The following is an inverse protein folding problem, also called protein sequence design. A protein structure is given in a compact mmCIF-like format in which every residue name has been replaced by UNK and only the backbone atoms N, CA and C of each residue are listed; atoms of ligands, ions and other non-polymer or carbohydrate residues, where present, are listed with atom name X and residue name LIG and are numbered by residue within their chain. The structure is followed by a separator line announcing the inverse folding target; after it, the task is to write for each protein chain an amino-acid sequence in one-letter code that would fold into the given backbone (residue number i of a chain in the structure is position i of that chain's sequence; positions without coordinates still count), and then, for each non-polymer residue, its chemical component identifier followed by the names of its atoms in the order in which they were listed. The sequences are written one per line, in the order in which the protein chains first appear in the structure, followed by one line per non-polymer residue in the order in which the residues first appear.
data_IF_709611870568
#
_entry.id   IF_709611870568
#
_cell.length_a   1.000
_cell.length_b   1.000
_cell.length_c   1.000
_cell.angle_alpha   90.00
_cell.angle_beta   90.00
_cell.angle_gamma   90.00
#
_symmetry.space_group_name_H-M   'P 1'
#
loop_
_entity.id
_entity.type
_entity.pdbx_description
1 polymer ?
#
# COMPACT_ATOMS: atom_id res chain seq x y z
N UNK A 1 49.42 -25.96 60.54
CA UNK A 1 48.65 -27.65 59.86
C UNK A 1 46.79 -27.45 59.44
N UNK A 2 46.12 -25.86 59.75
CA UNK A 2 44.96 -25.82 59.20
C UNK A 2 45.16 -25.44 57.52
N UNK A 3 46.42 -24.25 57.28
CA UNK A 3 46.04 -23.42 55.89
C UNK A 3 46.59 -24.49 55.06
N UNK A 4 47.17 -25.60 55.13
CA UNK A 4 47.48 -26.64 53.84
C UNK A 4 46.40 -27.42 53.94
N UNK A 5 45.10 -28.01 54.52
CA UNK A 5 44.16 -28.58 54.23
C UNK A 5 42.92 -27.05 53.63
N UNK A 6 43.21 -26.18 53.58
CA UNK A 6 42.18 -25.49 53.31
C UNK A 6 42.59 -24.93 51.38
N UNK A 7 43.94 -24.53 51.67
CA UNK A 7 44.48 -24.62 49.95
C UNK A 7 44.10 -26.24 49.18
N UNK A 8 44.23 -27.21 49.92
CA UNK A 8 44.37 -28.63 49.36
C UNK A 8 42.73 -28.46 48.86
N UNK A 9 41.58 -27.99 49.38
CA UNK A 9 40.32 -28.28 49.15
C UNK A 9 39.80 -27.00 48.33
N UNK A 10 40.71 -26.24 48.10
CA UNK A 10 40.70 -25.33 47.20
C UNK A 10 41.09 -25.19 45.91
N UNK A 11 42.04 -25.79 45.74
CA UNK A 11 42.49 -26.53 44.62
C UNK A 11 41.51 -27.66 44.24
N UNK A 12 41.12 -28.42 45.30
CA UNK A 12 40.42 -30.05 44.58
C UNK A 12 38.94 -29.17 44.09
N UNK A 13 38.23 -28.29 44.89
CA UNK A 13 37.34 -27.40 44.17
C UNK A 13 37.27 -26.76 42.91
N UNK A 14 38.84 -26.00 42.83
CA UNK A 14 39.32 -25.71 41.19
C UNK A 14 39.50 -27.07 40.08
N UNK A 15 40.02 -27.98 40.61
CA UNK A 15 40.02 -28.95 39.87
C UNK A 15 38.83 -29.63 39.41
N UNK A 16 37.76 -29.54 40.15
CA UNK A 16 36.31 -29.96 40.01
C UNK A 16 35.60 -29.30 39.14
N UNK A 17 35.60 -27.84 39.66
CA UNK A 17 35.40 -27.19 38.81
C UNK A 17 35.81 -26.67 37.40
N UNK A 18 36.87 -27.20 36.93
CA UNK A 18 37.66 -26.87 35.94
C UNK A 18 37.31 -28.47 34.78
N UNK A 19 37.12 -29.63 35.58
CA UNK A 19 36.64 -30.92 35.42
C UNK A 19 35.24 -30.57 34.82
N UNK A 20 34.30 -29.98 35.28
CA UNK A 20 32.79 -29.69 34.95
C UNK A 20 32.70 -28.56 33.44
N UNK A 21 33.68 -28.26 33.09
CA UNK A 21 33.55 -27.25 32.04
C UNK A 21 33.75 -27.49 30.81
N UNK A 22 33.94 -28.99 30.52
CA UNK A 22 34.47 -30.01 29.06
C UNK A 22 33.01 -30.59 29.06
N UNK A 23 32.35 -29.87 28.40
CA UNK A 23 30.72 -30.33 28.40
C UNK A 23 31.28 -29.98 26.51
N UNK A 24 31.28 -31.26 26.00
CA UNK A 24 31.48 -31.39 24.27
C UNK A 24 29.93 -30.56 23.72
N UNK A 25 29.91 -29.55 22.88
CA UNK A 25 29.12 -29.13 22.10
C UNK A 25 28.69 -29.18 20.74
N UNK A 26 27.88 -29.44 19.97
CA UNK A 26 27.68 -29.23 18.61
C UNK A 26 28.16 -28.20 17.89
N UNK A 27 29.12 -28.49 16.96
CA UNK A 27 30.06 -27.43 16.19
C UNK A 27 29.63 -27.54 14.49
N UNK A 28 29.80 -26.57 13.63
CA UNK A 28 29.60 -26.53 12.38
C UNK A 28 30.91 -26.23 11.76
N UNK A 29 31.11 -26.74 10.65
CA UNK A 29 32.31 -27.03 9.90
C UNK A 29 31.93 -26.51 8.54
N UNK A 30 32.68 -25.82 7.68
CA UNK A 30 32.50 -25.66 6.14
C UNK A 30 31.29 -25.22 5.49
N UNK A 31 30.52 -24.12 6.75
CA UNK A 31 29.41 -23.55 6.91
C UNK A 31 29.42 -22.36 5.31
N UNK A 32 28.30 -22.86 4.65
CA UNK A 32 28.48 -21.46 3.46
C UNK A 32 27.07 -20.96 3.41
N UNK A 33 26.74 -19.85 3.43
CA UNK A 33 25.36 -18.74 3.68
C UNK A 33 25.08 -18.13 2.12
N UNK A 34 24.88 -18.33 1.54
CA UNK A 34 24.88 -17.68 -0.16
C UNK A 34 23.00 -17.28 -0.42
N UNK A 35 23.09 -16.08 -0.64
CA UNK A 35 21.37 -15.58 -1.37
C UNK A 35 21.97 -15.06 -2.42
N UNK A 36 21.18 -15.99 -4.00
CA UNK A 36 21.28 -15.02 -5.10
C UNK A 36 19.31 -14.98 -5.43
N UNK A 37 19.45 -14.04 -6.22
CA UNK A 37 18.45 -13.63 -6.75
C UNK A 37 18.38 -14.88 -7.75
N UNK A 38 16.83 -14.65 -8.04
CA UNK A 38 16.28 -15.97 -9.05
C UNK A 38 16.79 -16.09 -10.41
N UNK A 39 17.20 -15.37 -11.18
CA UNK A 39 18.03 -14.85 -12.09
C UNK A 39 19.73 -15.34 -11.84
N UNK A 40 20.14 -15.93 -10.87
CA UNK A 40 21.37 -16.39 -10.23
C UNK A 40 22.46 -15.43 -9.81
N UNK A 41 21.96 -14.10 -9.72
CA UNK A 41 23.26 -12.94 -9.31
C UNK A 41 23.14 -13.09 -7.65
N UNK A 42 24.54 -13.69 -7.50
CA UNK A 42 24.78 -13.35 -6.03
C UNK A 42 24.52 -11.77 -5.21
N UNK A 43 23.59 -12.28 -4.10
CA UNK A 43 23.66 -11.02 -3.47
C UNK A 43 24.37 -11.00 -2.16
N UNK A 44 25.14 -12.18 -1.83
CA UNK A 44 25.41 -12.62 -0.52
C UNK A 44 25.94 -13.54 -0.10
N UNK A 45 27.41 -13.98 -0.33
CA UNK A 45 27.88 -15.19 0.06
C UNK A 45 29.23 -15.01 1.01
N UNK A 46 28.69 -15.89 2.29
CA UNK A 46 30.00 -15.71 2.94
C UNK A 46 29.87 -17.32 3.57
N UNK A 47 31.39 -17.42 4.39
CA UNK A 47 31.88 -18.67 4.21
C UNK A 47 32.61 -18.85 5.68
N UNK A 48 31.96 -19.73 7.00
CA UNK A 48 32.28 -19.81 8.22
C UNK A 48 32.70 -21.19 8.51
N UNK A 49 33.75 -21.01 8.99
CA UNK A 49 34.68 -22.50 9.37
C UNK A 49 34.54 -23.07 10.26
N UNK A 50 33.38 -22.43 11.36
CA UNK A 50 33.22 -22.73 12.46
C UNK A 50 32.16 -22.00 13.22
N UNK A 51 31.50 -22.75 14.35
CA UNK A 51 30.50 -21.66 15.47
C UNK A 51 30.93 -20.18 15.40
N UNK A 52 31.76 -19.84 15.65
CA UNK A 52 32.30 -18.48 16.44
C UNK A 52 32.91 -17.70 15.17
N UNK A 53 33.11 -18.13 13.71
CA UNK A 53 33.33 -17.04 12.77
C UNK A 53 31.79 -16.52 12.51
N UNK A 54 30.44 -16.82 12.99
CA UNK A 54 29.04 -15.93 13.69
C UNK A 54 29.35 -14.83 14.29
N UNK A 55 29.99 -14.24 14.14
CA UNK A 55 29.98 -12.84 15.19
C UNK A 55 29.58 -11.58 15.29
N UNK A 56 28.89 -11.90 14.29
CA UNK A 56 27.93 -10.90 13.63
C UNK A 56 26.60 -11.37 12.44
N UNK A 57 25.39 -11.15 13.21
CA UNK A 57 24.15 -11.87 12.02
C UNK A 57 24.38 -10.56 11.23
N UNK A 58 23.80 -10.71 10.14
CA UNK A 58 23.76 -9.87 8.84
C UNK A 58 22.29 -9.68 8.56
N UNK A 59 22.18 -8.55 8.74
CA UNK A 59 20.55 -8.06 7.96
C UNK A 59 20.35 -7.92 7.01
N UNK A 60 19.74 -8.38 6.20
CA UNK A 60 19.43 -8.31 4.90
C UNK A 60 17.90 -7.94 4.53
N UNK A 61 17.24 -7.54 3.44
CA UNK A 61 16.20 -6.85 3.09
C UNK A 61 15.58 -8.17 1.82
N UNK A 62 14.98 -8.99 2.85
CA UNK A 62 13.97 -10.05 1.42
C UNK A 62 13.28 -9.60 0.35
N UNK A 63 13.59 -9.90 -0.73
CA UNK A 63 13.26 -9.40 -2.12
C UNK A 63 12.11 -11.17 -2.92
N UNK A 64 11.08 -10.32 -3.53
CA UNK A 64 10.41 -11.65 -3.95
C UNK A 64 11.10 -13.16 -4.61
N UNK A 65 12.50 -12.76 -5.45
CA UNK A 65 13.28 -13.46 -6.22
C UNK A 65 14.21 -14.22 -5.27
N UNK A 66 14.67 -13.63 -3.86
CA UNK A 66 15.53 -14.05 -3.41
C UNK A 66 15.26 -15.41 -2.98
N UNK A 67 16.48 -15.73 -3.36
CA UNK A 67 16.70 -17.89 -2.69
C UNK A 67 17.83 -17.80 -2.06
N UNK A 68 17.99 -18.26 -0.51
CA UNK A 68 18.75 -18.15 0.46
C UNK A 68 18.71 -19.54 0.79
N UNK A 69 20.20 -20.36 0.59
CA UNK A 69 20.83 -21.18 0.58
C UNK A 69 21.51 -21.67 1.83
N UNK A 70 21.38 -22.32 2.38
CA UNK A 70 22.44 -22.27 3.86
C UNK A 70 22.97 -23.97 3.69
N UNK A 71 24.06 -24.31 3.52
CA UNK A 71 24.97 -25.22 3.46
C UNK A 71 26.09 -25.37 4.61
N UNK A 72 25.92 -26.74 5.52
CA UNK A 72 27.10 -27.23 6.72
C UNK A 72 26.89 -28.40 6.93
N UNK A 73 28.48 -28.46 7.08
CA UNK A 73 28.71 -29.93 7.96
C UNK A 73 28.43 -29.88 9.86
N UNK A 74 28.31 -30.66 10.34
CA UNK A 74 28.42 -31.33 11.70
C UNK A 74 29.39 -31.73 11.90
N UNK A 75 29.84 -30.93 13.16
CA UNK A 75 31.38 -31.58 13.90
C UNK A 75 30.91 -31.39 15.36
N UNK A 76 31.67 -32.23 16.21
CA UNK A 76 32.15 -31.54 17.39
C UNK A 76 33.08 -30.45 17.97
N UNK A 77 32.68 -30.10 19.14
CA UNK A 77 33.64 -29.07 19.36
C UNK A 77 35.21 -29.46 19.80
N UNK A 78 35.40 -30.52 20.03
CA UNK A 78 36.63 -31.63 20.06
C UNK A 78 37.13 -31.81 18.74
N UNK A 79 38.55 -30.77 18.26
CA UNK A 79 39.39 -30.52 17.48
C UNK A 79 39.66 -31.91 17.04
N UNK A 80 39.06 -32.58 15.19
CA UNK A 80 39.82 -33.90 14.94
C UNK A 80 39.14 -34.87 14.85
N UNK A 81 37.81 -34.69 15.82
CA UNK A 81 37.37 -36.06 15.99
C UNK A 81 36.39 -35.83 14.81
N UNK A 82 35.97 -37.31 14.22
CA UNK A 82 34.69 -37.38 13.19
C UNK A 82 33.50 -37.46 14.19
N UNK A 83 32.55 -37.28 13.30
CA UNK A 83 31.17 -37.71 14.20
C UNK A 83 30.78 -39.42 13.87
N UNK A 84 30.65 -39.76 14.98
CA UNK A 84 30.25 -40.95 15.26
C UNK A 84 28.65 -40.90 14.85
N UNK A 85 28.28 -41.91 14.46
CA UNK A 85 26.76 -42.11 14.12
C UNK A 85 25.71 -42.07 15.27
N UNK A 86 26.24 -42.39 16.25
CA UNK A 86 25.17 -42.07 17.92
C UNK A 86 25.14 -40.52 18.36
N UNK A 87 26.13 -40.09 17.84
CA UNK A 87 26.28 -38.37 17.73
C UNK A 87 25.69 -37.43 17.07
N UNK A 88 25.22 -38.12 16.03
CA UNK A 88 23.91 -37.31 14.65
C UNK A 88 23.02 -36.52 14.94
N UNK A 89 22.92 -35.55 14.99
CA UNK A 89 21.80 -34.69 15.79
C UNK A 89 20.35 -35.39 15.37
N UNK A 90 19.54 -35.88 16.01
CA UNK A 90 18.42 -36.71 15.91
C UNK A 90 17.38 -35.10 15.13
N UNK A 91 17.61 -34.09 15.79
CA UNK A 91 17.04 -32.76 15.31
C UNK A 91 17.70 -31.93 14.62
N UNK A 92 17.53 -31.47 13.86
CA UNK A 92 18.01 -30.44 12.94
C UNK A 92 17.56 -29.65 12.39
N UNK A 93 16.83 -28.49 12.82
CA UNK A 93 15.81 -27.39 12.63
C UNK A 93 16.27 -26.26 11.85
N UNK A 94 15.94 -25.30 11.22
CA UNK A 94 15.65 -24.11 10.87
C UNK A 94 14.37 -23.41 11.43
N UNK A 95 14.46 -22.71 12.29
CA UNK A 95 13.57 -21.74 12.67
C UNK A 95 13.47 -20.35 12.28
N UNK A 96 12.29 -19.96 12.07
CA UNK A 96 12.13 -18.46 11.89
C UNK A 96 11.29 -17.91 13.03
N UNK A 97 11.91 -17.17 13.72
CA UNK A 97 11.53 -15.97 14.13
C UNK A 97 11.43 -14.84 14.30
N UNK A 98 10.45 -13.41 15.21
CA UNK A 98 11.05 -12.26 15.65
C UNK A 98 11.59 -11.74 16.23
N UNK A 99 12.74 -10.99 16.02
CA UNK A 99 13.38 -10.56 16.91
C UNK A 99 12.88 -9.36 17.56
N UNK A 100 11.85 -9.06 17.74
CA UNK A 100 11.12 -7.92 18.58
C UNK A 100 10.03 -8.37 20.13
N UNK A 101 10.85 -8.23 21.02
CA UNK A 101 10.94 -9.08 22.17
C UNK A 101 9.07 -8.51 22.19
N UNK A 102 8.35 -7.62 21.43
CA UNK A 102 7.70 -7.28 22.24
C UNK A 102 5.88 -7.63 21.43
N UNK A 103 6.27 -8.37 20.51
CA UNK A 103 5.30 -9.06 20.10
C UNK A 103 5.43 -10.54 19.37
N UNK A 104 3.90 -11.13 20.12
CA UNK A 104 3.78 -12.56 20.40
C UNK A 104 4.71 -13.32 18.96
N UNK A 105 5.94 -14.24 19.26
CA UNK A 105 7.09 -14.79 18.30
C UNK A 105 5.60 -15.99 18.37
N UNK A 106 5.03 -15.60 17.21
CA UNK A 106 4.60 -17.24 16.33
C UNK A 106 6.30 -17.33 15.18
N UNK A 107 6.79 -18.25 15.84
CA UNK A 107 7.46 -19.15 14.82
C UNK A 107 7.22 -20.32 13.87
N UNK A 108 8.16 -20.10 12.76
CA UNK A 108 7.85 -21.12 11.75
C UNK A 108 9.00 -22.13 12.03
N UNK A 109 9.10 -23.34 11.93
CA UNK A 109 10.22 -24.58 12.16
C UNK A 109 10.25 -25.36 10.64
N UNK A 110 11.32 -25.45 10.17
CA UNK A 110 11.60 -26.13 9.07
C UNK A 110 12.46 -27.19 9.34
N UNK A 111 11.75 -28.96 9.36
CA UNK A 111 12.88 -30.06 9.47
C UNK A 111 14.16 -30.10 8.34
N UNK A 112 15.34 -30.18 8.80
CA UNK A 112 16.18 -30.69 8.31
C UNK A 112 16.67 -31.78 8.38
N UNK A 113 17.01 -32.85 7.13
CA UNK A 113 17.32 -34.34 7.32
C UNK A 113 19.02 -34.33 6.55
N UNK A 114 19.84 -34.46 8.24
CA UNK A 114 21.29 -34.35 7.56
C UNK A 114 21.35 -36.13 6.99
N UNK A 115 22.39 -35.92 6.53
CA UNK A 115 23.07 -37.21 5.54
C UNK A 115 24.11 -37.37 6.37
N UNK A 116 23.66 -38.66 6.86
CA UNK A 116 24.64 -39.60 7.62
C UNK A 116 25.46 -39.72 7.27
N UNK A 117 26.05 -40.42 5.87
CA UNK A 117 27.20 -40.24 5.11
C UNK A 117 28.51 -39.31 5.37
N UNK A 118 27.72 -38.09 5.78
CA UNK A 118 28.82 -36.69 5.66
C UNK A 118 28.39 -36.09 6.94
N UNK A 119 27.76 -36.27 7.32
CA UNK A 119 27.34 -35.11 8.63
C UNK A 119 26.37 -33.81 8.38
N UNK A 120 26.20 -33.43 7.12
CA UNK A 120 25.97 -32.33 6.17
C UNK A 120 24.52 -32.42 5.90
N UNK A 121 23.76 -30.89 6.10
CA UNK A 121 22.60 -30.73 5.39
C UNK A 121 22.79 -29.45 4.66
N UNK A 122 21.73 -29.19 4.11
CA UNK A 122 21.70 -28.12 3.31
C UNK A 122 20.35 -27.44 3.30
N UNK A 123 20.12 -26.54 3.99
CA UNK A 123 18.79 -25.51 3.83
C UNK A 123 18.46 -24.88 2.01
N UNK A 124 16.91 -24.59 2.31
CA UNK A 124 16.71 -24.24 0.44
C UNK A 124 15.19 -23.18 0.86
N UNK A 125 15.44 -22.09 1.21
CA UNK A 125 14.14 -21.08 1.00
C UNK A 125 14.28 -20.17 -0.12
N UNK A 126 13.06 -19.95 -0.68
CA UNK A 126 13.04 -19.08 -1.74
C UNK A 126 11.74 -18.52 -1.17
N UNK A 127 12.30 -17.24 -1.68
CA UNK A 127 10.90 -15.96 -1.32
C UNK A 127 9.61 -16.06 -1.78
N UNK A 128 9.76 -16.73 -3.05
CA UNK A 128 8.62 -17.05 -3.88
C UNK A 128 7.40 -17.69 -3.40
N UNK A 129 8.46 -19.09 -2.89
CA UNK A 129 7.52 -20.05 -2.68
C UNK A 129 7.75 -20.44 -0.97
N UNK A 130 7.25 -19.02 0.03
CA UNK A 130 7.16 -19.54 1.51
C UNK A 130 5.66 -19.82 1.51
N UNK A 131 5.71 -21.01 2.70
CA UNK A 131 4.69 -22.15 2.94
C UNK A 131 3.40 -20.60 3.53
N UNK A 132 2.14 -21.45 3.39
CA UNK A 132 1.04 -20.22 3.74
C UNK A 132 0.82 -19.83 5.12
N UNK A 133 1.44 -20.35 6.02
CA UNK A 133 1.22 -20.34 7.06
C UNK A 133 2.33 -19.50 7.57
N UNK A 134 3.34 -19.03 7.20
CA UNK A 134 4.93 -18.28 7.28
C UNK A 134 4.13 -16.88 5.98
N UNK A 135 3.45 -17.12 5.46
CA UNK A 135 2.51 -15.84 4.92
C UNK A 135 1.82 -15.32 5.56
N UNK A 136 0.99 -15.66 5.97
CA UNK A 136 0.25 -15.32 6.73
C UNK A 136 0.85 -14.61 8.30
N UNK A 137 1.69 -15.38 8.94
CA UNK A 137 2.62 -14.80 10.04
C UNK A 137 3.54 -13.34 9.88
N UNK A 138 4.27 -13.55 8.33
CA UNK A 138 4.71 -12.34 7.93
C UNK A 138 3.59 -11.33 7.78
N UNK A 139 2.52 -11.45 7.29
CA UNK A 139 1.58 -10.62 6.80
C UNK A 139 0.83 -9.67 8.03
N UNK A 140 0.59 -10.88 9.41
CA UNK A 140 0.16 -10.09 10.46
C UNK A 140 1.01 -8.97 11.16
N UNK A 141 2.30 -9.01 11.42
CA UNK A 141 2.70 -8.86 11.96
C UNK A 141 3.53 -6.99 12.03
N UNK A 142 2.57 -6.39 11.40
CA UNK A 142 2.72 -4.91 11.00
C UNK A 142 3.90 -4.19 9.84
N UNK A 143 4.46 -3.25 9.92
CA UNK A 143 5.41 -2.05 8.99
C UNK A 143 6.51 -2.86 8.99
N UNK A 144 7.61 -2.89 10.06
CA UNK A 144 8.52 -3.72 9.51
C UNK A 144 9.46 -5.01 10.47
N UNK A 145 8.57 -6.06 10.82
CA UNK A 145 8.74 -6.73 11.44
C UNK A 145 10.80 -7.54 11.35
N UNK A 146 11.41 -7.53 12.29
CA UNK A 146 12.48 -8.20 11.87
C UNK A 146 12.67 -9.67 11.91
N UNK A 147 12.72 -10.80 11.61
CA UNK A 147 13.07 -12.08 11.65
C UNK A 147 14.58 -12.89 11.77
N UNK A 148 14.67 -13.58 12.86
CA UNK A 148 16.05 -14.36 12.65
C UNK A 148 15.60 -15.60 12.07
N UNK A 149 16.47 -15.83 11.23
CA UNK A 149 16.78 -17.39 11.01
C UNK A 149 18.19 -18.08 11.82
N UNK A 150 17.63 -19.21 12.53
CA UNK A 150 18.21 -19.90 13.79
C UNK A 150 18.23 -21.12 13.48
N UNK A 151 19.29 -22.27 13.06
CA UNK A 151 20.19 -23.13 13.22
C UNK A 151 19.64 -23.90 14.50
N UNK A 152 19.12 -24.83 14.83
CA UNK A 152 19.02 -25.68 16.11
C UNK A 152 19.60 -26.97 15.64
N UNK A 153 20.73 -27.30 16.42
CA UNK A 153 20.99 -28.61 16.50
C UNK A 153 20.75 -29.38 18.02
N UNK A 154 20.07 -30.82 18.19
CA UNK A 154 20.34 -31.53 19.45
C UNK A 154 19.95 -32.78 18.74
N UNK A 155 20.20 -33.56 19.86
CA UNK A 155 20.11 -35.25 19.80
C UNK A 155 19.36 -35.28 21.45
N UNK A 156 19.29 -36.27 21.43
CA UNK A 156 18.70 -37.18 22.59
C UNK A 156 20.08 -38.31 22.93
N UNK A 157 20.17 -37.96 24.06
CA UNK A 157 22.04 -38.87 24.54
C UNK A 157 21.69 -40.20 24.56
N UNK A 158 22.13 -40.82 23.70
CA UNK A 158 22.09 -42.66 24.32
C UNK A 158 22.56 -42.97 25.47
N UNK A 159 23.70 -42.59 25.87
CA UNK A 159 24.76 -42.30 27.37
C UNK A 159 25.20 -41.19 27.47
N UNK A 160 25.69 -40.88 28.45
CA UNK A 160 26.11 -40.02 29.47
C UNK A 160 27.05 -39.24 28.93
N UNK A 161 28.29 -40.74 27.82
CA UNK A 161 29.51 -40.01 27.19
C UNK A 161 29.29 -39.60 25.69
N UNK A 162 27.73 -39.95 25.47
CA UNK A 162 27.26 -39.30 23.75
C UNK A 162 26.52 -37.47 24.50
N UNK A 163 26.43 -37.73 25.03
CA UNK A 163 25.46 -36.30 25.95
C UNK A 163 27.05 -35.03 25.05
N UNK A 164 25.89 -34.19 23.83
CA UNK A 164 26.29 -33.09 23.43
C UNK A 164 24.88 -31.71 23.76
N UNK A 165 25.77 -30.95 24.08
CA UNK A 165 25.15 -29.92 24.57
C UNK A 165 24.49 -28.92 22.85
N UNK A 166 23.06 -28.94 23.28
CA UNK A 166 22.29 -27.99 21.53
C UNK A 166 23.02 -26.91 21.20
N UNK A 167 23.15 -27.22 19.90
CA UNK A 167 23.54 -25.64 19.24
C UNK A 167 21.99 -24.46 18.54
N UNK A 168 22.43 -23.31 18.76
CA UNK A 168 21.15 -22.62 18.79
C UNK A 168 22.28 -21.57 18.14
N UNK A 169 22.53 -21.33 16.38
CA UNK A 169 23.11 -20.63 16.20
C UNK A 169 22.08 -19.20 15.06
N UNK A 170 21.83 -18.44 15.36
CA UNK A 170 21.53 -17.71 14.49
C UNK A 170 22.52 -17.05 13.36
N UNK A 171 22.06 -17.45 12.18
CA UNK A 171 22.79 -17.21 10.71
C UNK A 171 22.41 -16.02 10.15
N UNK A 172 21.22 -15.05 10.21
CA UNK A 172 20.65 -14.40 9.39
C UNK A 172 19.68 -13.82 9.91
N UNK A 173 19.68 -12.48 9.82
CA UNK A 173 18.40 -11.23 9.93
C UNK A 173 17.48 -11.28 8.88
N UNK A 174 16.22 -11.57 8.50
CA UNK A 174 15.23 -10.90 7.51
C UNK A 174 14.54 -9.45 7.70
N UNK A 175 14.46 -8.87 6.52
CA UNK A 175 13.61 -7.95 6.59
C UNK A 175 12.72 -8.14 5.42
N UNK A 176 11.74 -8.26 5.74
CA UNK A 176 10.75 -8.04 4.42
C UNK A 176 10.23 -6.64 3.56
N UNK A 177 10.37 -6.64 2.33
CA UNK A 177 10.04 -5.60 1.80
C UNK A 177 8.81 -5.55 1.31
N UNK A 178 7.95 -3.89 1.67
CA UNK A 178 6.62 -3.86 1.55
C UNK A 178 5.81 -4.77 0.45
N UNK A 179 6.69 -4.44 -1.05
CA UNK A 179 5.99 -4.89 -1.65
C UNK A 179 6.00 -6.79 -2.04
N UNK A 180 6.72 -7.43 -1.27
CA UNK A 180 6.36 -8.49 -0.94
C UNK A 180 5.67 -9.38 -0.07
N UNK A 181 5.08 -7.72 1.20
CA UNK A 181 4.57 -8.55 2.25
C UNK A 181 2.66 -8.18 1.22
N UNK A 182 3.00 -7.08 0.85
CA UNK A 182 1.62 -7.14 -0.27
C UNK A 182 1.19 -7.86 -0.75
N UNK A 183 1.63 -8.96 -1.43
CA UNK A 183 1.83 -9.77 -2.15
C UNK A 183 1.39 -11.75 -1.46
N UNK A 184 1.63 -10.90 0.02
CA UNK A 184 0.98 -11.66 0.97
C UNK A 184 0.12 -11.70 1.58
N UNK A 185 -0.17 -10.32 1.80
CA UNK A 185 -1.82 -10.16 2.22
C UNK A 185 -2.79 -10.14 0.83
N UNK A 186 -2.36 -9.78 -0.03
CA UNK A 186 -3.52 -10.51 -1.64
C UNK A 186 -3.30 -11.66 -1.20
N UNK A 187 -4.37 -13.27 -1.14
CA UNK A 187 -4.60 -14.62 -1.66
C UNK A 187 -4.09 -14.68 -2.72
N UNK A 188 -3.53 -14.82 -3.15
CA UNK A 188 -2.76 -15.19 -4.74
C UNK A 188 -4.35 -16.32 -5.05
N UNK A 189 -5.07 -16.07 -5.68
CA UNK A 189 -5.89 -16.71 -6.29
C UNK A 189 -5.50 -17.89 -7.08
N UNK A 190 -5.70 -19.69 -6.40
CA UNK A 190 -5.40 -20.52 -7.04
C UNK A 190 -5.90 -20.74 -8.65
N UNK A 191 -5.94 -20.98 -9.16
CA UNK A 191 -5.82 -21.64 -10.47
C UNK A 191 -7.11 -22.44 -10.65
N UNK A 192 -7.42 -22.79 -9.33
CA UNK A 192 -8.95 -23.65 -9.32
C UNK A 192 -9.77 -22.85 -8.77
N UNK A 193 -9.33 -21.72 -7.81
CA UNK A 193 -10.50 -20.71 -7.35
C UNK A 193 -10.56 -19.82 -8.01
N UNK A 194 -10.08 -19.43 -9.37
CA UNK A 194 -10.22 -18.71 -10.34
C UNK A 194 -11.01 -19.88 -11.27
N UNK A 195 -10.66 -20.82 -11.89
CA UNK A 195 -11.49 -21.33 -12.00
C UNK A 195 -13.07 -21.53 -11.67
N UNK A 196 -13.37 -22.21 -10.48
CA UNK A 196 -14.28 -21.96 -9.41
C UNK A 196 -15.20 -20.82 -9.58
N UNK A 197 -14.51 -19.76 -9.48
CA UNK A 197 -15.13 -18.39 -9.66
C UNK A 197 -15.14 -18.07 -11.16
N UNK A 198 -14.76 -18.58 -12.23
CA UNK A 198 -15.62 -18.47 -13.62
C UNK A 198 -16.40 -19.13 -14.04
N UNK A 199 -16.79 -20.77 -13.37
CA UNK A 199 -17.55 -21.30 -13.79
C UNK A 199 -18.52 -21.40 -12.10
N UNK A 200 -19.11 -20.35 -12.16
CA UNK A 200 -20.41 -20.01 -11.03
C UNK A 200 -20.32 -20.65 -9.24
N UNK A 201 -18.96 -21.33 -9.22
CA UNK A 201 -19.76 -21.77 -8.30
C UNK A 201 -19.40 -21.29 -6.75
N UNK A 202 -18.79 -20.05 -6.79
CA UNK A 202 -18.94 -18.96 -6.00
C UNK A 202 -20.19 -17.92 -6.30
N UNK A 203 -21.05 -17.06 -5.27
CA UNK A 203 -22.29 -16.07 -5.30
C UNK A 203 -21.21 -15.42 -6.16
N UNK A 204 -21.58 -14.54 -7.46
CA UNK A 204 -21.27 -13.14 -7.62
C UNK A 204 -21.07 -11.68 -7.17
N UNK A 205 -20.29 -11.28 -7.46
CA UNK A 205 -20.43 -10.17 -6.85
C UNK A 205 -21.70 -9.23 -7.20
N UNK A 206 -22.45 -8.27 -6.47
CA UNK A 206 -23.30 -7.51 -6.86
C UNK A 206 -22.33 -6.38 -7.05
N UNK A 207 -23.16 -6.61 -8.61
CA UNK A 207 -22.91 -5.06 -9.21
C UNK A 207 -24.29 -4.08 -8.87
N UNK A 208 -23.94 -3.00 -8.67
CA UNK A 208 -24.85 -1.58 -8.42
C UNK A 208 -24.53 -0.92 -9.86
N UNK A 209 -25.61 -0.64 -10.32
CA UNK A 209 -25.55 0.79 -11.07
C UNK A 209 -25.25 2.13 -10.81
N UNK A 210 -24.06 2.62 -10.78
CA UNK A 210 -23.77 3.73 -10.24
C UNK A 210 -24.31 4.86 -11.46
N UNK A 211 -25.73 5.71 -10.87
CA UNK A 211 -26.00 7.16 -11.87
C UNK A 211 -25.13 8.23 -11.52
N UNK A 212 -24.60 8.77 -12.65
CA UNK A 212 -24.29 10.18 -12.55
C UNK A 212 -24.00 11.32 -11.32
N UNK A 213 -23.50 11.86 -10.54
CA UNK A 213 -24.39 12.94 -10.04
C UNK A 213 -24.69 13.69 -10.62
N UNK A 214 -26.24 14.63 -10.49
CA UNK A 214 -27.40 15.02 -10.80
C UNK A 214 -26.14 16.27 -10.50
N UNK A 215 -26.06 17.12 -12.01
CA UNK A 215 -25.66 18.40 -11.85
C UNK A 215 -26.12 20.22 -11.09
N UNK A 216 -27.03 19.82 -9.76
CA UNK A 216 -27.59 20.70 -8.82
C UNK A 216 -27.12 20.29 -7.52
N UNK A 217 -26.32 19.06 -7.43
CA UNK A 217 -25.40 18.73 -6.74
C UNK A 217 -24.07 19.46 -6.66
N UNK A 218 -23.55 19.83 -7.69
CA UNK A 218 -22.33 20.46 -8.05
C UNK A 218 -22.70 22.13 -8.25
N UNK A 219 -23.70 22.62 -8.02
CA UNK A 219 -24.30 23.90 -8.02
C UNK A 219 -23.37 24.78 -7.06
N UNK A 220 -22.89 26.37 -7.48
CA UNK A 220 -23.32 26.98 -6.66
C UNK A 220 -24.13 27.59 -5.33
N UNK A 221 -24.23 28.05 -4.16
CA UNK A 221 -25.56 27.99 -3.23
C UNK A 221 -26.19 28.82 -3.76
N UNK A 222 -27.96 28.91 -3.94
CA UNK A 222 -28.98 30.18 -4.75
C UNK A 222 -28.58 31.49 -4.35
N UNK A 223 -28.01 31.98 -2.89
CA UNK A 223 -27.95 33.41 -2.75
C UNK A 223 -26.65 33.96 -3.23
N UNK A 224 -25.81 33.08 -3.68
CA UNK A 224 -24.45 33.46 -4.44
C UNK A 224 -25.06 33.65 -5.76
N UNK A 225 -25.70 32.64 -6.31
CA UNK A 225 -25.75 33.29 -8.07
C UNK A 225 -26.89 33.99 -8.10
N UNK A 226 -27.48 34.46 -7.00
CA UNK A 226 -28.74 35.45 -6.95
C UNK A 226 -27.97 36.95 -6.85
N UNK A 227 -27.07 36.81 -5.78
CA UNK A 227 -26.20 38.17 -5.61
C UNK A 227 -25.38 38.62 -7.02
N UNK A 228 -24.77 37.56 -8.12
CA UNK A 228 -24.00 37.74 -8.69
C UNK A 228 -24.80 38.19 -10.11
N UNK A 229 -25.82 37.63 -10.02
CA UNK A 229 -26.61 37.95 -11.02
C UNK A 229 -27.35 39.40 -11.14
N UNK A 230 -27.60 39.41 -10.12
CA UNK A 230 -28.42 40.80 -9.71
C UNK A 230 -26.73 41.80 -10.27
N UNK A 231 -26.23 42.07 -9.64
CA UNK A 231 -24.80 42.24 -9.84
C UNK A 231 -24.40 42.51 -11.19
N UNK A 232 -24.19 41.87 -11.94
CA UNK A 232 -23.96 41.47 -13.29
C UNK A 232 -24.66 42.60 -14.19
N UNK A 233 -26.66 41.80 -13.70
CA UNK A 233 -27.43 42.34 -14.93
C UNK A 233 -27.70 43.99 -14.31
N UNK A 234 -28.28 44.06 -12.80
CA UNK A 234 -29.03 45.29 -12.36
C UNK A 234 -27.60 46.53 -13.00
N UNK A 235 -26.64 46.67 -12.04
CA UNK A 235 -25.37 47.13 -11.88
C UNK A 235 -24.92 48.16 -13.36
N UNK A 236 -25.24 47.76 -14.86
CA UNK A 236 -24.80 48.01 -15.50
C UNK A 236 -25.59 48.87 -16.24
N UNK A 237 -26.62 48.60 -16.04
CA UNK A 237 -27.81 49.13 -16.03
C UNK A 237 -28.14 51.00 -15.31
N UNK A 238 -28.55 50.53 -14.47
CA UNK A 238 -28.42 51.62 -13.06
C UNK A 238 -26.72 52.67 -13.22
N UNK A 239 -25.59 52.23 -13.92
CA UNK A 239 -24.63 53.13 -14.62
C UNK A 239 -25.56 53.68 -15.40
N UNK A 240 -26.18 52.97 -16.37
CA UNK A 240 -26.42 53.86 -17.90
C UNK A 240 -27.60 54.67 -17.53
N UNK A 241 -28.06 54.29 -16.59
CA UNK A 241 -29.09 55.82 -16.34
C UNK A 241 -28.66 56.43 -15.54
N UNK A 242 -27.42 56.74 -14.57
CA UNK A 242 -26.73 57.53 -14.02
C UNK A 242 -26.02 58.72 -14.57
N UNK A 243 -25.67 57.98 -15.70
CA UNK A 243 -24.73 58.38 -16.88
C UNK A 243 -26.03 59.42 -17.78
N UNK A 244 -26.62 58.90 -18.04
CA UNK A 244 -27.70 59.35 -19.16
C UNK A 244 -28.49 60.63 -18.45
N UNK A 245 -29.04 60.24 -16.89
CA UNK A 245 -29.82 61.63 -16.64
C UNK A 245 -29.32 63.21 -16.81
N UNK A 246 -27.68 63.42 -16.51
CA UNK A 246 -28.05 64.60 -17.08
C UNK A 246 -28.52 65.08 -18.68
N UNK A 247 -28.46 64.25 -19.58
CA UNK A 247 -29.36 64.20 -20.55
C UNK A 247 -30.61 64.27 -20.90
N UNK A 248 -31.47 63.65 -20.18
CA UNK A 248 -32.69 63.59 -20.04
C UNK A 248 -33.52 65.23 -19.71
N UNK A 249 -33.09 65.75 -19.02
CA UNK A 249 -33.38 67.07 -18.31
C UNK A 249 -34.36 67.76 -19.79
N UNK A 250 -33.86 67.76 -20.89
CA UNK A 250 -34.34 67.92 -22.22
C UNK A 250 -35.81 67.81 -22.24
N UNK A 251 -36.96 67.80 -21.42
CA UNK A 251 -38.08 67.39 -21.60
C UNK A 251 -38.69 68.11 -23.08
N UNK A 252 -39.15 66.92 -24.14
CA UNK A 252 -39.23 67.36 -25.61
C UNK A 252 -40.83 66.46 -25.32
N UNK A 253 -42.02 66.91 -25.54
CA UNK A 253 -43.23 66.37 -25.50
C UNK A 253 -43.30 65.34 -26.77
N UNK A 254 -43.37 64.22 -26.45
CA UNK A 254 -43.26 63.29 -27.16
C UNK A 254 -44.80 63.26 -28.09
N UNK A 255 -44.17 63.27 -29.33
CA UNK A 255 -44.85 63.18 -30.21
C UNK A 255 -46.31 62.17 -30.20
N UNK A 256 -47.15 61.98 -31.17
CA UNK A 256 -48.20 60.57 -31.50
C UNK A 256 -47.37 59.36 -32.13
N UNK A 257 -46.76 59.63 -33.17
CA UNK A 257 -45.86 58.42 -33.81
C UNK A 257 -44.90 57.36 -33.18
N UNK A 258 -44.54 58.77 -32.10
CA UNK A 258 -43.21 58.57 -31.11
C UNK A 258 -43.10 57.82 -30.13
N UNK A 259 -44.79 58.09 -29.73
CA UNK A 259 -45.66 57.14 -28.43
C UNK A 259 -45.72 55.86 -28.78
N UNK A 260 -46.31 55.61 -29.96
CA UNK A 260 -46.90 54.45 -30.78
C UNK A 260 -45.52 53.85 -31.19
N UNK A 261 -44.59 54.14 -31.70
CA UNK A 261 -43.15 53.29 -31.90
C UNK A 261 -42.58 53.15 -30.37
N UNK A 262 -42.09 53.78 -28.71
CA UNK A 262 -42.62 53.03 -28.59
C UNK A 262 -43.37 51.99 -27.44
N UNK A 263 -44.50 52.48 -28.02
CA UNK A 263 -45.42 51.05 -27.27
C UNK A 263 -45.14 49.82 -27.67
N UNK A 264 -44.98 50.20 -29.78
CA UNK A 264 -44.74 48.67 -30.20
C UNK A 264 -43.66 47.59 -29.83
N UNK A 265 -41.83 48.99 -29.84
CA UNK A 265 -41.33 48.46 -29.18
C UNK A 265 -41.38 47.36 -28.13
N UNK A 266 -41.70 48.26 -26.86
CA UNK A 266 -41.85 47.78 -25.63
C UNK A 266 -42.68 46.10 -25.74
N UNK A 267 -44.02 46.31 -26.66
CA UNK A 267 -44.86 45.72 -26.75
C UNK A 267 -43.70 44.02 -27.32
N UNK A 268 -42.99 44.49 -28.14
CA UNK A 268 -42.11 42.89 -28.66
C UNK A 268 -40.92 42.64 -27.72
N UNK A 269 -40.66 43.66 -27.18
CA UNK A 269 -39.60 42.80 -25.76
C UNK A 269 -40.62 41.97 -24.74
N UNK A 270 -41.77 42.59 -24.58
CA UNK A 270 -42.87 42.17 -23.78
C UNK A 270 -42.60 40.25 -24.29
N UNK A 271 -42.96 40.22 -25.80
CA UNK A 271 -43.12 39.09 -26.58
C UNK A 271 -41.87 38.41 -26.42
N UNK A 272 -41.19 38.91 -26.45
CA UNK A 272 -39.38 38.40 -26.39
C UNK A 272 -39.72 37.72 -25.05
N UNK A 273 -39.77 38.03 -23.39
CA UNK A 273 -40.09 37.52 -22.60
C UNK A 273 -40.83 36.61 -22.66
N UNK A 274 -42.26 36.42 -23.51
CA UNK A 274 -43.28 35.71 -23.43
C UNK A 274 -42.51 34.73 -24.12
N UNK A 275 -42.34 34.64 -25.32
CA UNK A 275 -41.43 33.48 -26.22
C UNK A 275 -40.61 32.82 -25.01
N UNK A 276 -39.48 33.33 -24.12
CA UNK A 276 -38.59 33.00 -23.35
C UNK A 276 -38.95 31.97 -22.14
N UNK A 277 -40.53 32.51 -21.92
CA UNK A 277 -40.93 31.77 -21.00
C UNK A 277 -41.65 30.55 -21.17
N UNK A 278 -41.53 29.92 -22.45
CA UNK A 278 -42.23 28.58 -23.12
C UNK A 278 -43.73 29.12 -24.23
N UNK A 279 -43.84 30.37 -24.82
CA UNK A 279 -44.89 31.00 -25.44
C UNK A 279 -44.77 29.71 -27.34
N UNK A 280 -45.58 29.30 -27.65
CA UNK A 280 -44.87 28.83 -28.82
C UNK A 280 -45.36 29.33 -29.78
N UNK A 281 -43.90 28.78 -30.76
CA UNK A 281 -43.50 30.25 -31.80
C UNK A 281 -44.55 30.49 -32.83
N UNK A 282 -45.25 29.50 -32.96
CA UNK A 282 -47.06 30.01 -34.13
C UNK A 282 -48.02 31.45 -33.57
N UNK A 283 -47.70 31.38 -32.47
CA UNK A 283 -47.82 32.75 -31.54
C UNK A 283 -47.52 33.41 -31.50
N UNK A 284 -46.47 33.65 -31.01
CA UNK A 284 -45.06 34.85 -31.20
C UNK A 284 -44.58 35.34 -32.44
N UNK A 285 -44.89 34.32 -33.54
CA UNK A 285 -43.98 34.40 -34.83
C UNK A 285 -45.28 35.40 -35.59
N UNK A 286 -46.77 35.22 -35.57
CA UNK A 286 -47.25 36.33 -36.04
C UNK A 286 -48.11 37.51 -35.42
N UNK A 287 -47.80 37.74 -34.01
CA UNK A 287 -47.91 38.57 -33.24
C UNK A 287 -46.28 40.10 -33.04
N UNK A 288 -45.57 38.86 -33.22
CA UNK A 288 -44.51 39.99 -33.69
C UNK A 288 -44.18 40.66 -34.94
N UNK A 289 -44.64 39.82 -35.99
CA UNK A 289 -45.24 40.48 -37.45
C UNK A 289 -46.15 41.65 -37.72
N UNK A 290 -47.49 41.31 -36.47
CA UNK A 290 -47.86 42.59 -36.54
C UNK A 290 -47.77 43.64 -36.00
N UNK A 291 -46.72 43.29 -34.17
CA UNK A 291 -46.48 44.72 -34.23
C UNK A 291 -45.30 45.00 -34.47
N UNK A 292 -44.51 44.43 -34.87
CA UNK A 292 -43.42 44.87 -36.35
C UNK A 292 -43.62 45.40 -37.25
N UNK A 293 -44.50 45.43 -37.80
CA UNK A 293 -45.19 46.38 -38.91
C UNK A 293 -45.85 47.48 -37.96
N UNK A 294 -46.41 47.14 -37.03
CA UNK A 294 -47.01 48.87 -36.44
C UNK A 294 -45.87 49.73 -35.78
N UNK A 295 -44.32 49.36 -35.63
CA UNK A 295 -43.48 49.75 -34.97
C UNK A 295 -42.59 50.55 -36.65
N UNK A 296 -42.59 49.42 -37.68
CA UNK A 296 -41.76 50.11 -38.84
C UNK A 296 -42.55 51.38 -39.74
N UNK A 297 -44.03 51.12 -39.15
CA UNK A 297 -44.69 52.15 -39.85
C UNK A 297 -45.02 53.38 -39.25
N UNK A 298 -44.81 53.51 -37.75
CA UNK A 298 -44.74 54.33 -36.84
C UNK A 298 -42.99 55.33 -36.58
N UNK A 299 -41.95 54.09 -36.48
CA UNK A 299 -41.03 54.37 -36.85
C UNK A 299 -40.70 55.22 -38.10
N UNK A 300 -41.16 55.06 -39.03
CA UNK A 300 -40.63 55.59 -40.46
C UNK A 300 -41.37 57.42 -40.57
N UNK A 301 -42.67 57.21 -39.66
CA UNK A 301 -43.46 58.41 -39.69
C UNK A 301 -42.46 59.62 -38.59
N UNK A 302 -41.98 58.56 -37.64
CA UNK A 302 -41.21 59.88 -36.79
C UNK A 302 -39.69 59.69 -36.75
N UNK A 303 -39.11 59.33 -37.48
CA UNK A 303 -37.89 59.40 -38.85
C UNK A 303 -37.93 61.04 -39.22
N UNK A 304 -39.18 60.27 -40.28
CA UNK A 304 -39.10 61.73 -41.18
C UNK A 304 -39.32 63.02 -40.44
N UNK A 305 -40.17 63.05 -39.49
CA UNK A 305 -40.19 64.81 -39.51
C UNK A 305 -39.15 65.14 -38.23
N UNK A 306 -38.31 63.55 -37.74
CA UNK A 306 -36.63 64.39 -37.28
C UNK A 306 -35.69 64.76 -38.21
N UNK A 307 -36.08 64.47 -39.84
CA UNK A 307 -35.30 65.00 -40.36
C UNK A 307 -35.96 65.93 -41.45
N UNK A 308 -36.95 66.44 -41.07
CA UNK A 308 -38.11 67.63 -41.79
C UNK A 308 -37.86 68.96 -41.06
N UNK A 309 -36.26 68.94 -39.71
CA UNK A 309 -36.41 70.35 -38.97
C UNK A 309 -34.67 70.10 -39.77
#
# INVERSE_FOLDING_TARGET
MQVVKVIARFIAVCVLCALAACASSYDIRDARLSVQTLDGSPRLTEKFATKHDVTQVKLLHAEADDVIRFSFSIASDTPGEAMDLERIPQQTWVVLSNVDPKQPTRSFIWPLRVRESSASATFHLRMDKLPKEVRRMLAGNGEKPTYALTLLLGAFASSEQSQLDALSLPFLHLRFSQGLLARFSSPATSSRAMAEAQDGFTPLPQHSHTFATEPWQSMPPTILSLAIAIGVFVGPWLLLQTLWKPYLRTKSSLTLPETLLLISVSALEILALLYWAGAPVWIVGPTAFLLGSGAFLSGREAVAKLYVL
#
